data_IF_836253941095
#
_entry.id   IF_836253941095
#
_cell.length_a   1.000
_cell.length_b   1.000
_cell.length_c   1.000
_cell.angle_alpha   90.00
_cell.angle_beta   90.00
_cell.angle_gamma   90.00
#
_symmetry.space_group_name_H-M   'P 1'
#
loop_
_entity.id
_entity.type
_entity.pdbx_description
1 polymer ?
#
# COMPACT_ATOMS: atom_id res chain seq x y z
N UNK A 1 26.78 8.91 7.97
CA UNK A 1 26.00 8.41 8.28
C UNK A 1 24.94 8.87 6.79
N UNK A 2 24.85 7.43 5.52
CA UNK A 2 23.88 7.38 4.42
C UNK A 2 23.22 6.67 4.34
N UNK A 3 22.03 7.33 4.97
CA UNK A 3 20.59 7.08 4.66
C UNK A 3 19.63 8.17 4.66
N UNK A 4 19.88 8.66 4.20
CA UNK A 4 18.81 9.71 3.95
C UNK A 4 17.57 9.24 3.26
N UNK A 5 16.79 9.31 3.54
CA UNK A 5 14.76 8.76 3.37
C UNK A 5 14.88 9.52 1.92
N UNK A 6 14.98 9.31 0.67
CA UNK A 6 14.64 10.39 -0.14
C UNK A 6 13.29 10.70 -0.28
N UNK A 7 12.39 10.39 0.39
CA UNK A 7 10.81 11.14 0.66
C UNK A 7 11.00 11.17 2.29
N UNK A 8 10.23 12.31 2.55
CA UNK A 8 9.16 12.34 4.08
C UNK A 8 8.26 11.53 4.30
N UNK A 9 8.50 10.71 5.66
CA UNK A 9 7.61 9.96 6.16
C UNK A 9 5.96 10.17 5.90
N UNK A 10 4.86 9.83 5.57
CA UNK A 10 3.66 10.16 5.31
C UNK A 10 2.91 9.40 7.06
N UNK A 11 2.32 9.69 7.92
CA UNK A 11 1.87 8.96 8.91
C UNK A 11 0.46 8.79 8.63
N UNK A 12 -0.21 8.12 8.99
CA UNK A 12 -1.65 8.12 8.86
C UNK A 12 -1.72 7.41 10.44
N UNK A 13 -3.26 7.62 10.73
CA UNK A 13 -2.98 7.92 12.54
C UNK A 13 -4.51 7.25 12.71
N UNK A 14 -4.41 5.97 13.74
CA UNK A 14 -5.89 5.47 14.43
C UNK A 14 -5.84 4.01 13.37
N UNK A 15 -5.15 3.22 12.55
CA UNK A 15 -4.78 2.18 11.77
C UNK A 15 -4.89 0.82 12.73
N UNK A 16 -5.75 0.05 13.09
CA UNK A 16 -5.60 -1.17 14.02
C UNK A 16 -4.32 -1.74 13.08
N UNK A 17 -3.36 -2.41 14.12
CA UNK A 17 -2.20 -3.46 13.59
C UNK A 17 -2.58 -4.44 12.57
N UNK A 18 -3.88 -5.03 13.00
CA UNK A 18 -4.34 -6.31 12.74
C UNK A 18 -4.89 -5.67 10.70
N UNK A 19 -4.98 -4.25 10.63
CA UNK A 19 -5.85 -3.80 9.46
C UNK A 19 -4.28 -3.48 8.74
N UNK A 20 -3.46 -2.84 9.22
CA UNK A 20 -1.57 -3.08 9.03
C UNK A 20 -1.04 -3.90 8.02
N UNK A 21 -1.21 -5.31 8.90
CA UNK A 21 -0.64 -6.93 8.90
C UNK A 21 -1.72 -7.54 7.51
N UNK A 22 -3.02 -6.89 7.73
CA UNK A 22 -3.95 -7.49 6.50
C UNK A 22 -3.02 -6.86 5.01
N UNK A 23 -3.03 -5.87 5.19
CA UNK A 23 -2.61 -4.91 4.20
C UNK A 23 -1.49 -5.32 3.87
N UNK A 24 -0.14 -5.63 4.73
CA UNK A 24 1.17 -6.13 3.85
C UNK A 24 0.87 -7.31 3.72
N UNK A 25 0.27 -8.43 3.97
CA UNK A 25 0.02 -9.64 3.31
C UNK A 25 -0.72 -9.65 2.10
N UNK A 26 -1.64 -8.61 2.04
CA UNK A 26 -2.29 -8.60 0.43
C UNK A 26 -1.47 -8.15 -0.20
N UNK A 27 -0.39 -7.05 -0.15
CA UNK A 27 0.54 -6.60 -0.80
C UNK A 27 1.60 -7.01 -1.38
N UNK A 28 1.98 -8.22 -0.21
CA UNK A 28 3.08 -9.38 -0.65
C UNK A 28 2.45 -10.37 -1.98
N UNK A 29 0.88 -10.46 -1.75
CA UNK A 29 0.35 -11.85 -2.46
C UNK A 29 0.25 -10.83 -4.10
N UNK A 30 0.33 -9.89 -4.22
CA UNK A 30 0.29 -9.26 -5.27
C UNK A 30 1.77 -8.73 -5.45
N UNK A 31 2.79 -9.23 -5.23
CA UNK A 31 4.45 -9.03 -5.48
C UNK A 31 4.85 -7.81 -5.12
N UNK A 32 3.64 -6.77 -4.12
CA UNK A 32 4.40 -5.22 -3.96
C UNK A 32 4.28 -5.45 -2.50
N UNK A 33 4.19 -3.68 -2.21
CA UNK A 33 4.98 -3.07 -0.66
C UNK A 33 3.47 -2.13 -0.80
N UNK A 34 3.19 -2.26 0.70
CA UNK A 34 2.56 -1.14 1.27
C UNK A 34 2.65 0.65 0.53
N UNK A 35 3.67 0.70 0.29
CA UNK A 35 4.13 1.89 0.16
C UNK A 35 3.51 2.27 -1.82
N UNK A 36 3.65 1.51 -2.26
CA UNK A 36 3.49 0.71 -3.77
C UNK A 36 1.97 0.73 -3.81
N UNK A 37 1.21 0.41 -3.22
CA UNK A 37 0.23 0.18 -3.17
C UNK A 37 -1.03 1.65 -2.26
N UNK A 38 -0.01 2.04 -1.36
CA UNK A 38 -0.87 3.42 -0.51
C UNK A 38 -0.92 4.27 -1.85
N UNK A 39 0.55 4.22 -2.51
CA UNK A 39 0.57 5.28 -3.50
C UNK A 39 -0.43 5.50 -4.80
N UNK A 40 -0.65 4.23 -5.07
CA UNK A 40 -1.35 3.69 -6.22
C UNK A 40 -3.03 4.22 -5.33
N UNK A 41 -3.07 4.17 -4.60
CA UNK A 41 -4.47 4.31 -4.33
C UNK A 41 -4.90 5.49 -3.66
N UNK A 42 -3.83 6.29 -3.23
CA UNK A 42 -3.76 8.11 -2.91
C UNK A 42 -3.92 8.97 -4.72
N UNK A 43 -2.93 8.19 -5.34
CA UNK A 43 -2.96 8.88 -7.04
C UNK A 43 -4.34 8.61 -7.63
N UNK A 44 -5.01 7.41 -7.14
CA UNK A 44 -6.32 6.74 -8.18
C UNK A 44 -7.42 7.69 -7.20
N UNK A 45 -7.71 8.27 -5.92
CA UNK A 45 -8.46 8.76 -5.44
C UNK A 45 -8.13 10.35 -5.30
N UNK A 46 -6.96 10.45 -5.41
CA UNK A 46 -6.63 12.44 -5.81
C UNK A 46 -7.38 12.73 -7.78
N UNK A 47 -7.67 11.50 -8.56
CA UNK A 47 -7.77 11.65 -9.71
C UNK A 47 -6.36 12.12 -10.47
N UNK A 48 -5.37 11.43 -10.19
CA UNK A 48 -4.02 12.18 -10.49
C UNK A 48 -3.85 11.69 -12.38
N UNK A 49 -3.30 12.41 -13.16
CA UNK A 49 -3.51 11.40 -14.97
C UNK A 49 -2.69 10.61 -14.44
N UNK A 50 -3.20 9.16 -15.63
CA UNK A 50 -2.68 7.91 -15.61
C UNK A 50 -3.12 7.20 -14.26
N UNK A 51 -3.58 7.89 -13.16
CA UNK A 51 -3.68 7.02 -11.86
C UNK A 51 -5.50 5.93 -11.87
N UNK A 52 -4.31 4.78 -11.87
CA UNK A 52 -5.52 3.83 -12.00
C UNK A 52 -5.99 3.02 -10.48
N UNK A 53 -6.91 2.19 -10.39
CA UNK A 53 -7.28 1.60 -9.18
C UNK A 53 -6.16 0.63 -9.00
N UNK A 54 -5.69 0.19 -8.02
CA UNK A 54 -4.71 -1.04 -7.99
C UNK A 54 -5.72 -2.41 -7.93
N UNK A 55 -5.64 -3.59 -8.43
CA UNK A 55 -6.43 -4.58 -8.68
C UNK A 55 -5.42 -5.21 -7.34
N UNK A 56 -7.16 -5.73 -6.85
CA UNK A 56 -6.94 -6.38 -5.02
C UNK A 56 -6.68 -7.87 -5.54
N UNK A 57 -5.85 -8.04 -4.55
CA UNK A 57 -5.39 -9.64 -4.95
C UNK A 57 -6.32 -10.96 -4.59
N UNK A 58 -6.59 -12.03 -5.00
CA UNK A 58 -7.51 -12.65 -5.05
C UNK A 58 -7.69 -12.83 -3.54
N UNK A 59 -8.86 -13.22 -2.93
CA UNK A 59 -9.10 -13.91 -1.52
C UNK A 59 -7.76 -15.21 -1.03
N UNK A 60 -7.45 -15.14 0.20
CA UNK A 60 -5.98 -16.52 0.27
C UNK A 60 -6.79 -17.52 0.14
N UNK A 61 -6.40 -18.81 -0.74
CA UNK A 61 -7.43 -20.25 -1.05
C UNK A 61 -6.82 -20.66 0.23
N UNK A 62 -8.37 -21.03 0.99
CA UNK A 62 -8.34 -21.68 2.38
C UNK A 62 -7.92 -22.96 2.08
N UNK A 63 -7.00 -23.44 2.56
CA UNK A 63 -6.14 -24.85 2.69
C UNK A 63 -5.93 -25.21 3.90
#
# INVERSE_FOLDING_TARGET
>A
MANQHRHRQRVIRGIPDEEVAALDSAAARAGSDRSAITRALWAWYARLPGAELPERPPAPTES
#
